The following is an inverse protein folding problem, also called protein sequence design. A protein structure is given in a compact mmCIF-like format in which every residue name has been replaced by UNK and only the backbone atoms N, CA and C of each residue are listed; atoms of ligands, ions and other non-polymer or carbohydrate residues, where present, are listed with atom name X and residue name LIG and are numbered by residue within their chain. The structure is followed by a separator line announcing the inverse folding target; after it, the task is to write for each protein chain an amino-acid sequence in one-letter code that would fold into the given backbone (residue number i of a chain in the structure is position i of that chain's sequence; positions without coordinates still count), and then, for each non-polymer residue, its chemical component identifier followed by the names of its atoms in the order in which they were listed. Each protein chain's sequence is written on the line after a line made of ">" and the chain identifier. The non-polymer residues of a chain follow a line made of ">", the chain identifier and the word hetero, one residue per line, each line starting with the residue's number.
data_IF_909172427799
#
_entry.id   IF_909172427799
#
_cell.length_a   1.000
_cell.length_b   1.000
_cell.length_c   1.000
_cell.angle_alpha   90.00
_cell.angle_beta   90.00
_cell.angle_gamma   90.00
#
_symmetry.space_group_name_H-M   'P 1'
#
loop_
_entity.id
_entity.type
_entity.pdbx_description
1 polymer ?
#
# COMPACT_ATOMS: atom_id res chain seq x y z
N UNK A 1 16.50 -0.36 33.19
CA UNK A 1 16.02 0.82 32.61
C UNK A 1 14.75 0.95 31.69
N UNK A 2 14.12 1.57 31.86
CA UNK A 2 12.41 1.35 30.81
C UNK A 2 12.94 1.75 29.80
N UNK A 3 12.74 0.70 28.10
CA UNK A 3 13.00 1.42 26.85
C UNK A 3 11.78 2.38 26.25
N UNK A 4 12.31 3.08 26.71
CA UNK A 4 11.23 4.45 26.41
C UNK A 4 10.85 4.77 25.04
N UNK A 5 9.62 4.01 24.70
CA UNK A 5 9.51 3.82 22.95
C UNK A 5 9.11 4.69 21.98
N UNK A 6 8.94 5.84 22.52
CA UNK A 6 8.72 7.66 21.74
C UNK A 6 9.80 8.47 22.43
N UNK A 7 10.50 8.32 21.81
CA UNK A 7 11.52 9.94 21.67
C UNK A 7 10.60 10.97 22.29
N UNK A 8 9.31 11.63 22.04
CA UNK A 8 8.63 12.68 21.71
C UNK A 8 7.56 12.30 23.24
N UNK A 9 8.35 11.92 24.53
CA UNK A 9 7.56 11.54 25.82
C UNK A 9 8.69 11.30 26.60
N UNK A 10 8.23 11.97 27.83
CA UNK A 10 9.09 11.36 28.70
C UNK A 10 8.29 10.35 30.32
N UNK A 11 9.60 9.54 30.92
CA UNK A 11 8.48 8.55 31.82
C UNK A 11 8.16 9.45 32.98
N UNK A 12 8.12 10.28 33.20
CA UNK A 12 7.49 11.31 34.12
C UNK A 12 5.76 11.49 33.99
N UNK A 13 6.51 12.12 32.48
CA UNK A 13 4.96 12.40 31.93
C UNK A 13 3.91 11.44 31.65
N UNK A 14 4.38 10.18 30.93
CA UNK A 14 3.78 9.01 30.62
C UNK A 14 3.08 8.53 32.41
N UNK A 15 3.94 8.90 33.67
CA UNK A 15 2.97 8.29 35.03
C UNK A 15 2.11 9.45 35.41
N UNK A 16 2.29 10.47 34.77
CA UNK A 16 1.37 11.55 35.40
C UNK A 16 0.23 11.22 34.66
N UNK A 17 0.19 11.09 33.27
CA UNK A 17 -0.68 10.83 32.44
C UNK A 17 -1.47 9.48 33.01
N UNK A 18 -0.51 8.14 33.13
CA UNK A 18 -0.93 7.52 33.81
C UNK A 18 -2.35 7.47 34.63
N UNK A 19 -1.65 8.43 36.26
CA UNK A 19 -2.16 8.49 37.43
C UNK A 19 -3.02 9.04 37.29
N UNK A 20 -3.19 10.15 36.44
CA UNK A 20 -4.50 11.24 36.07
C UNK A 20 -5.51 10.02 35.58
N UNK A 21 -5.43 9.81 34.61
CA UNK A 21 -6.23 9.18 33.86
C UNK A 21 -7.40 7.74 34.59
N UNK A 22 -5.84 7.31 35.65
CA UNK A 22 -6.33 6.04 36.52
C UNK A 22 -7.37 6.34 37.36
N UNK A 23 -7.25 7.77 37.88
CA UNK A 23 -8.11 8.47 39.30
C UNK A 23 -9.62 8.77 38.59
N UNK A 24 -9.11 9.51 37.14
CA UNK A 24 -10.11 10.14 36.47
C UNK A 24 -11.39 8.33 36.62
N UNK A 25 -11.23 7.78 36.13
CA UNK A 25 -11.74 6.40 35.82
C UNK A 25 -12.05 5.85 36.97
N UNK A 26 -11.36 5.66 38.21
CA UNK A 26 -12.04 5.56 39.68
C UNK A 26 -13.43 6.20 39.72
N UNK A 27 -12.88 8.07 39.79
CA UNK A 27 -14.15 8.81 40.39
C UNK A 27 -15.44 8.61 39.53
N UNK A 28 -15.03 8.76 38.60
CA UNK A 28 -16.16 8.26 37.26
C UNK A 28 -17.01 7.01 37.56
N UNK A 29 -16.32 5.62 38.15
CA UNK A 29 -16.68 4.88 37.85
C UNK A 29 -18.13 4.89 39.71
N UNK A 30 -17.08 5.09 40.44
CA UNK A 30 -17.56 5.13 41.78
C UNK A 30 -18.68 6.50 42.28
N UNK A 31 -18.56 7.45 41.16
CA UNK A 31 -19.92 8.22 40.91
C UNK A 31 -20.88 7.54 40.73
N UNK A 32 -20.73 6.95 39.51
CA UNK A 32 -22.07 5.83 38.88
C UNK A 32 -22.43 4.70 40.26
N UNK A 33 -21.80 4.15 40.99
CA UNK A 33 -22.34 3.56 42.22
C UNK A 33 -22.81 4.16 43.05
N UNK A 34 -23.02 5.48 43.22
CA UNK A 34 -22.89 6.15 44.42
C UNK A 34 -23.67 6.90 44.45
N UNK A 35 -23.81 7.99 43.48
CA UNK A 35 -24.61 8.99 43.22
C UNK A 35 -25.61 8.55 42.26
N UNK A 36 -26.65 8.15 42.23
CA UNK A 36 -27.49 7.24 40.99
C UNK A 36 -28.25 9.40 40.39
N UNK A 37 -28.15 10.14 41.00
CA UNK A 37 -28.87 10.98 40.51
C UNK A 37 -28.07 12.56 39.52
N UNK A 38 -26.25 11.57 39.54
CA UNK A 38 -25.74 13.03 39.49
C UNK A 38 -25.84 13.25 37.84
N UNK A 39 -25.71 14.48 37.55
CA UNK A 39 -26.08 15.02 35.98
C UNK A 39 -25.05 14.30 35.34
N UNK A 40 -23.83 14.35 35.39
CA UNK A 40 -22.31 13.63 34.85
C UNK A 40 -22.36 12.40 34.61
N UNK A 41 -23.32 11.75 34.44
CA UNK A 41 -23.01 10.16 34.28
C UNK A 41 -22.63 9.62 32.72
N UNK A 42 -23.60 10.97 31.88
CA UNK A 42 -22.34 10.89 30.83
C UNK A 42 -21.08 10.23 30.74
N UNK A 43 -20.24 11.24 31.70
CA UNK A 43 -19.27 10.65 31.77
C UNK A 43 -18.56 9.46 31.63
N UNK A 44 -19.49 8.12 32.09
CA UNK A 44 -19.45 6.56 31.31
C UNK A 44 -18.74 6.08 30.07
N UNK A 45 -19.51 7.01 29.07
CA UNK A 45 -19.42 6.94 27.79
C UNK A 45 -18.34 7.13 26.86
N UNK A 46 -17.36 8.13 27.90
CA UNK A 46 -15.63 7.97 27.16
C UNK A 46 -14.89 7.09 28.25
N UNK A 47 -15.17 5.99 28.71
CA UNK A 47 -14.34 5.28 29.67
C UNK A 47 -13.32 4.55 29.09
N UNK A 48 -14.20 3.50 27.96
CA UNK A 48 -13.75 2.58 27.32
C UNK A 48 -11.81 3.24 26.80
N UNK A 49 -12.07 4.51 26.41
CA UNK A 49 -10.99 5.35 25.89
C UNK A 49 -10.10 5.71 26.91
N UNK A 50 -10.43 6.37 27.71
CA UNK A 50 -9.53 6.33 29.04
C UNK A 50 -8.70 5.34 29.12
N UNK A 51 -9.17 4.26 29.51
CA UNK A 51 -8.99 3.03 29.79
C UNK A 51 -7.83 2.28 28.96
N UNK A 52 -7.97 2.43 27.58
CA UNK A 52 -7.24 1.96 26.52
C UNK A 52 -6.08 3.11 26.24
N UNK A 53 -6.47 4.13 26.74
CA UNK A 53 -5.11 5.08 26.96
C UNK A 53 -4.01 5.02 27.60
N UNK A 54 -4.37 4.69 29.31
CA UNK A 54 -3.72 3.81 29.79
C UNK A 54 -2.93 3.24 29.46
N UNK A 55 -3.70 2.15 28.75
CA UNK A 55 -2.99 1.08 28.34
C UNK A 55 -1.76 1.01 27.25
N UNK A 56 -2.20 2.24 26.51
CA UNK A 56 -1.13 2.55 25.55
C UNK A 56 -0.16 3.04 25.96
N UNK A 57 -0.34 4.22 27.00
CA UNK A 57 0.19 4.69 28.13
C UNK A 57 1.40 3.43 28.82
N UNK A 58 1.03 2.79 29.09
CA UNK A 58 1.75 1.99 29.94
C UNK A 58 3.30 1.37 28.95
N UNK A 59 2.25 0.63 28.11
CA UNK A 59 3.02 0.39 26.84
C UNK A 59 4.22 0.83 26.43
N UNK A 60 4.00 1.84 25.83
CA UNK A 60 5.25 3.35 25.54
C UNK A 60 6.03 3.65 26.91
N UNK A 61 5.36 3.41 28.36
CA UNK A 61 6.52 3.44 29.22
C UNK A 61 7.47 2.83 29.00
N UNK A 62 6.96 1.30 28.34
CA UNK A 62 7.74 0.20 28.39
C UNK A 62 7.45 -1.01 29.40
N UNK A 63 6.67 -0.90 30.51
CA UNK A 63 6.00 -2.05 31.34
C UNK A 63 6.34 -3.46 30.18
N UNK A 64 6.75 -3.98 31.51
CA UNK A 64 6.93 -5.60 30.88
C UNK A 64 5.75 -6.50 30.24
N UNK A 65 6.00 -6.87 28.96
CA UNK A 65 4.51 -7.88 28.23
C UNK A 65 3.90 -8.37 29.29
N UNK A 66 4.24 -9.18 30.29
CA UNK A 66 3.88 -10.30 30.80
C UNK A 66 2.52 -9.12 32.11
N UNK A 67 3.65 -8.25 32.44
CA UNK A 67 2.84 -7.17 33.36
C UNK A 67 1.43 -6.62 32.68
N UNK A 68 1.38 -5.92 31.28
CA UNK A 68 0.42 -5.74 30.07
C UNK A 68 -0.51 -6.77 29.75
N UNK A 69 -0.01 -7.76 29.99
CA UNK A 69 -1.08 -8.91 29.73
C UNK A 69 -1.99 -8.78 31.01
N UNK A 70 -1.10 -9.07 32.26
CA UNK A 70 -1.93 -9.29 33.52
C UNK A 70 -2.76 -8.36 33.82
N UNK A 71 -2.47 -7.04 33.00
CA UNK A 71 -3.37 -5.84 33.56
C UNK A 71 -4.21 -5.98 32.35
N UNK A 72 -4.31 -6.12 31.39
CA UNK A 72 -5.04 -6.10 30.39
C UNK A 72 -6.28 -7.24 30.50
N UNK A 73 -6.23 -8.60 30.78
CA UNK A 73 -6.98 -9.83 31.11
C UNK A 73 -7.33 -9.77 32.23
N UNK A 74 -6.80 -9.08 33.75
CA UNK A 74 -7.27 -9.26 35.20
C UNK A 74 -7.59 -7.68 36.14
N UNK A 75 -7.70 -6.84 35.14
CA UNK A 75 -7.80 -5.35 35.43
C UNK A 75 -8.72 -4.95 34.37
N UNK A 76 -8.06 -4.51 33.46
CA UNK A 76 -9.02 -3.36 32.24
C UNK A 76 -9.69 -3.42 31.87
N UNK A 77 -10.08 -5.47 31.54
CA UNK A 77 -11.48 -6.19 30.49
C UNK A 77 -12.58 -6.31 31.94
N UNK A 78 -12.04 -7.02 32.84
CA UNK A 78 -13.30 -6.58 33.85
C UNK A 78 -13.29 -5.60 34.30
N UNK A 79 -12.63 -4.29 34.38
CA UNK A 79 -13.11 -2.94 34.68
C UNK A 79 -14.31 -2.28 33.82
N UNK A 80 -13.52 -2.54 32.03
CA UNK A 80 -14.81 -2.44 31.23
C UNK A 80 -15.99 -3.41 31.09
N UNK A 81 -15.95 -4.58 31.79
CA UNK A 81 -17.63 -5.39 31.84
C UNK A 81 -18.11 -4.70 32.93
N UNK A 82 -17.70 -4.30 33.98
CA UNK A 82 -18.49 -3.20 34.90
C UNK A 82 -19.02 -1.70 34.50
N UNK A 83 -18.01 -1.08 33.46
CA UNK A 83 -18.15 -0.28 33.11
C UNK A 83 -19.60 -0.04 32.19
N UNK A 84 -19.74 -1.10 31.50
CA UNK A 84 -20.75 -1.81 30.73
C UNK A 84 -21.60 -1.49 31.10
N UNK A 85 -22.04 -2.77 32.47
CA UNK A 85 -22.76 -2.91 33.49
C UNK A 85 -23.79 -1.13 34.29
N UNK A 86 -22.84 -0.82 34.12
CA UNK A 86 -23.23 0.42 34.76
C UNK A 86 -23.52 1.71 33.48
N UNK A 87 -22.95 1.34 32.51
CA UNK A 87 -23.58 1.91 31.01
C UNK A 87 -25.06 1.33 30.82
N UNK A 88 -25.13 0.39 30.83
CA UNK A 88 -26.39 -0.31 30.67
C UNK A 88 -27.78 0.22 31.55
N UNK A 89 -27.29 0.56 33.23
CA UNK A 89 -28.30 0.93 33.81
C UNK A 89 -28.85 2.09 33.46
N UNK A 90 -28.03 3.41 33.45
CA UNK A 90 -27.69 4.70 33.23
C UNK A 90 -28.90 4.64 31.39
N UNK A 91 -28.41 3.92 30.56
CA UNK A 91 -28.11 4.43 29.06
C UNK A 91 -29.11 3.25 28.49
N UNK A 92 -29.66 2.29 28.98
CA UNK A 92 -30.11 1.17 28.08
C UNK A 92 -30.20 0.83 26.66
N UNK A 93 -30.59 2.31 25.91
CA UNK A 93 -30.44 2.81 24.61
C UNK A 93 -28.82 2.61 24.14
N UNK A 94 -28.04 2.19 24.68
CA UNK A 94 -26.59 2.86 24.41
C UNK A 94 -25.83 1.33 24.56
N UNK A 95 -25.10 0.86 24.04
CA UNK A 95 -24.16 0.17 24.29
C UNK A 95 -22.70 0.39 24.42
N UNK A 96 -21.96 0.90 25.45
CA UNK A 96 -20.62 1.38 25.84
C UNK A 96 -19.65 0.69 24.88
N UNK A 97 -18.95 1.03 23.65
CA UNK A 97 -18.04 0.26 22.60
C UNK A 97 -17.08 0.95 22.42
N UNK A 98 -16.24 0.37 21.87
CA UNK A 98 -14.66 1.15 21.32
C UNK A 98 -15.43 1.17 19.84
N UNK A 99 -14.90 2.11 18.94
CA UNK A 99 -15.13 2.19 17.47
C UNK A 99 -13.78 1.57 17.14
N UNK A 100 -13.97 0.91 15.79
CA UNK A 100 -12.58 0.57 14.85
C UNK A 100 -12.20 1.10 14.52
N UNK A 101 -12.61 2.24 13.73
CA UNK A 101 -11.89 3.27 13.29
C UNK A 101 -11.49 4.10 13.95
N UNK A 102 -11.39 4.49 15.59
CA UNK A 102 -10.74 5.11 15.97
C UNK A 102 -9.17 4.11 16.52
N UNK A 103 -8.74 5.30 17.25
CA UNK A 103 -6.90 4.92 17.55
C UNK A 103 -6.39 3.75 18.42
N UNK A 104 -7.84 3.88 19.21
CA UNK A 104 -7.58 2.86 20.36
C UNK A 104 -8.39 1.07 19.50
N UNK A 105 -8.77 0.94 18.50
CA UNK A 105 -9.30 -0.22 17.70
C UNK A 105 -8.32 -1.29 17.42
N UNK A 106 -7.02 -0.55 17.15
CA UNK A 106 -6.35 -1.66 16.85
C UNK A 106 -5.23 -1.90 17.55
N UNK A 107 -5.35 -1.34 18.76
CA UNK A 107 -4.78 -1.66 20.33
C UNK A 107 -5.22 -2.70 21.08
N UNK A 108 -6.35 -2.58 21.22
CA UNK A 108 -7.52 -3.51 21.78
C UNK A 108 -7.58 -4.80 20.97
N UNK A 109 -7.55 -4.79 19.66
CA UNK A 109 -7.72 -6.11 19.14
C UNK A 109 -5.96 -6.80 19.02
N UNK A 110 -5.13 -6.22 19.05
CA UNK A 110 -3.85 -6.60 19.46
C UNK A 110 -3.48 -7.10 20.62
N UNK A 111 -4.41 -5.98 21.78
CA UNK A 111 -4.02 -6.88 23.06
C UNK A 111 -5.02 -8.10 23.18
N UNK A 112 -6.21 -8.46 22.72
CA UNK A 112 -6.92 -9.60 22.60
C UNK A 112 -6.32 -10.67 21.60
N UNK A 113 -5.76 -10.62 20.71
CA UNK A 113 -5.14 -11.03 19.76
C UNK A 113 -3.84 -12.10 20.31
N UNK A 114 -3.03 -11.35 21.61
CA UNK A 114 -1.92 -11.51 22.17
C UNK A 114 -1.88 -12.03 23.63
N UNK A 115 -3.13 -11.53 24.24
CA UNK A 115 -3.56 -11.73 25.86
C UNK A 115 -5.06 -12.71 25.92
N UNK A 116 -5.78 -12.53 24.94
CA UNK A 116 -7.21 -13.96 25.49
C UNK A 116 -6.32 -14.75 24.77
N UNK A 117 -6.15 -15.70 25.15
CA UNK A 117 -5.39 -17.32 25.02
C UNK A 117 -6.02 -18.50 24.87
N UNK A 118 -7.36 -17.73 24.97
CA UNK A 118 -8.16 -19.20 24.73
C UNK A 118 -9.30 -18.33 23.75
N UNK A 119 -9.15 -17.34 23.64
CA UNK A 119 -9.97 -16.63 22.48
C UNK A 119 -11.68 -15.96 22.46
N UNK A 120 -11.89 -16.32 23.97
CA UNK A 120 -13.46 -16.48 24.14
C UNK A 120 -13.77 -15.23 24.16
N UNK A 121 -12.82 -13.66 24.21
CA UNK A 121 -13.37 -12.19 24.22
C UNK A 121 -13.16 -11.92 22.68
N UNK A 122 -11.69 -12.19 22.09
CA UNK A 122 -11.81 -12.24 20.77
C UNK A 122 -13.04 -12.71 19.43
N UNK A 123 -13.64 -13.87 19.99
CA UNK A 123 -14.74 -14.26 19.13
C UNK A 123 -15.76 -13.65 19.75
N UNK A 124 -15.88 -12.49 20.53
CA UNK A 124 -17.10 -11.47 21.12
C UNK A 124 -16.73 -10.44 21.30
N UNK A 125 -15.96 -10.27 19.67
CA UNK A 125 -14.90 -8.80 19.63
C UNK A 125 -16.61 -7.94 19.57
N UNK A 126 -17.57 -7.82 19.00
CA UNK A 126 -18.94 -7.19 18.17
C UNK A 126 -19.74 -6.34 20.28
N UNK A 127 -18.95 -7.41 21.35
CA UNK A 127 -19.52 -6.86 22.12
C UNK A 127 -18.08 -5.85 22.63
N UNK A 128 -16.82 -5.50 22.71
CA UNK A 128 -16.01 -4.56 22.73
C UNK A 128 -16.16 -3.35 21.87
N UNK A 129 -16.40 -3.79 20.88
CA UNK A 129 -15.83 -2.97 19.52
C UNK A 129 -17.19 -2.58 18.30
N UNK A 130 -17.55 -1.31 18.45
CA UNK A 130 -18.49 -1.62 17.42
C UNK A 130 -18.10 -1.13 16.06
N UNK A 131 -18.61 -1.99 15.39
CA UNK A 131 -17.79 -2.43 13.66
C UNK A 131 -18.38 -2.15 12.71
N UNK A 132 -19.35 -1.11 12.92
CA UNK A 132 -20.06 -0.59 11.56
C UNK A 132 -18.99 0.45 11.11
N UNK A 133 -19.65 0.52 9.75
CA UNK A 133 -18.55 1.44 9.08
C UNK A 133 -16.92 1.32 9.38
N UNK A 134 -16.43 0.53 9.73
CA UNK A 134 -14.81 -0.03 9.90
C UNK A 134 -13.90 0.19 8.93
N UNK A 135 -12.64 0.28 9.28
CA UNK A 135 -11.78 0.95 8.26
C UNK A 135 -11.09 -0.70 7.70
N UNK A 136 -11.51 -0.82 6.33
CA UNK A 136 -10.87 -1.60 5.41
C UNK A 136 -9.85 -2.61 6.10
N UNK A 137 -8.84 -2.23 6.54
CA UNK A 137 -7.82 -2.53 7.14
C UNK A 137 -8.07 -3.22 8.20
N UNK A 138 -8.73 -2.64 9.30
CA UNK A 138 -9.10 -3.20 10.70
C UNK A 138 -9.94 -4.71 9.95
N UNK A 139 -11.01 -4.79 9.62
CA UNK A 139 -11.97 -5.85 8.83
C UNK A 139 -10.52 -7.14 8.13
N UNK A 140 -9.67 -6.81 7.50
CA UNK A 140 -9.06 -7.29 7.03
C UNK A 140 -8.44 -8.06 7.87
N UNK A 141 -7.61 -7.40 8.83
CA UNK A 141 -6.88 -7.74 10.33
C UNK A 141 -7.88 -9.05 11.14
N UNK A 142 -9.14 -8.34 11.31
CA UNK A 142 -10.12 -8.76 12.67
C UNK A 142 -10.17 -10.73 11.50
N UNK A 143 -10.84 -10.30 10.70
CA UNK A 143 -10.76 -11.82 9.83
C UNK A 143 -9.79 -12.66 9.67
N UNK A 144 -8.48 -12.66 9.76
CA UNK A 144 -7.04 -13.14 9.97
C UNK A 144 -7.09 -13.74 10.76
N UNK A 145 -7.54 -13.18 11.95
CA UNK A 145 -7.71 -13.83 13.72
C UNK A 145 -9.35 -14.54 13.78
N UNK A 146 -10.03 -14.06 13.17
CA UNK A 146 -11.43 -14.65 13.34
C UNK A 146 -11.99 -14.81 11.78
N UNK A 147 -11.96 -15.96 11.55
CA UNK A 147 -12.07 -16.82 10.33
C UNK A 147 -13.84 -15.95 9.78
N UNK A 148 -14.43 -16.81 10.84
CA UNK A 148 -15.96 -16.76 10.46
C UNK A 148 -16.36 -14.99 10.58
N UNK A 149 -15.42 -13.99 10.54
CA UNK A 149 -15.92 -12.58 10.63
C UNK A 149 -15.66 -12.48 9.16
N UNK A 150 -17.38 -11.49 8.72
CA UNK A 150 -18.01 -11.73 7.60
C UNK A 150 -17.29 -10.24 7.49
N UNK A 151 -16.70 -9.99 6.25
CA UNK A 151 -16.62 -8.55 5.54
C UNK A 151 -17.57 -7.34 5.18
N UNK A 152 -17.61 -6.22 5.36
CA UNK A 152 -18.69 -5.26 4.98
C UNK A 152 -19.47 -5.66 3.86
N UNK A 153 -20.08 -5.54 3.62
CA UNK A 153 -21.17 -5.13 2.33
C UNK A 153 -20.44 -4.06 1.13
N UNK A 154 -19.91 -3.17 1.86
CA UNK A 154 -19.57 -1.67 1.14
C UNK A 154 -18.71 -1.13 2.28
N UNK A 155 -17.60 -0.58 1.44
CA UNK A 155 -16.59 0.01 2.20
C UNK A 155 -17.00 1.69 1.51
N UNK A 156 -16.97 2.48 2.34
CA UNK A 156 -16.68 4.01 1.98
C UNK A 156 -15.29 4.55 1.93
N UNK A 157 -15.00 5.21 0.49
CA UNK A 157 -13.49 5.47 0.46
C UNK A 157 -13.10 6.59 1.41
N UNK A 158 -14.01 7.26 1.17
CA UNK A 158 -13.42 8.83 2.08
C UNK A 158 -13.49 8.83 3.79
N UNK A 159 -14.45 7.64 4.22
CA UNK A 159 -14.57 7.91 5.79
C UNK A 159 -13.42 7.17 6.90
N UNK A 160 -12.76 6.08 5.88
CA UNK A 160 -12.59 5.10 6.50
C UNK A 160 -11.22 4.65 6.39
N UNK A 161 -9.97 5.66 6.17
CA UNK A 161 -8.53 5.39 5.63
C UNK A 161 -7.92 6.53 5.75
N UNK A 162 -7.16 6.36 7.45
CA UNK A 162 -6.10 7.18 7.72
C UNK A 162 -5.09 6.72 6.48
N UNK A 163 -4.05 7.94 6.21
CA UNK A 163 -3.27 7.73 4.75
C UNK A 163 -2.28 6.63 4.86
N UNK A 164 -2.20 6.63 6.32
CA UNK A 164 -1.21 5.54 6.54
C UNK A 164 -1.10 3.94 6.33
N UNK A 165 -2.16 3.52 6.57
CA UNK A 165 -3.17 2.64 6.58
C UNK A 165 -3.33 1.96 4.73
N UNK A 166 -3.07 2.73 4.06
CA UNK A 166 -2.85 1.83 2.68
C UNK A 166 -1.70 1.38 2.21
N UNK A 167 -0.70 1.44 2.57
CA UNK A 167 0.39 0.89 2.41
C UNK A 167 0.78 -0.72 3.04
N UNK A 168 0.01 -0.66 4.10
CA UNK A 168 -0.79 -1.88 5.06
C UNK A 168 -1.44 -2.71 4.08
N UNK A 169 -2.55 -2.12 3.67
CA UNK A 169 -3.48 -2.86 3.18
C UNK A 169 -2.69 -3.04 1.70
N UNK A 170 -1.89 -2.54 0.94
CA UNK A 170 -1.37 -2.72 -0.45
C UNK A 170 -0.12 -4.10 -0.14
N UNK A 171 0.67 -4.15 0.87
CA UNK A 171 1.19 -5.20 1.26
C UNK A 171 0.49 -6.04 1.36
N UNK A 172 -0.27 -6.13 2.66
CA UNK A 172 -1.33 -7.68 2.73
C UNK A 172 -1.99 -8.74 1.50
N UNK A 173 -2.71 -7.26 0.84
CA UNK A 173 -3.01 -7.78 -0.46
C UNK A 173 -2.40 -8.07 -1.44
N UNK A 174 -1.28 -7.59 -1.42
CA UNK A 174 -0.43 -8.18 -2.79
C UNK A 174 0.49 -9.49 -2.33
N UNK A 175 1.51 -9.58 -3.80
CA UNK A 175 1.95 -10.75 -3.50
C UNK A 175 2.37 -11.02 -1.99
N UNK A 176 2.74 -12.01 -1.38
CA UNK A 176 3.54 -12.95 -0.39
C UNK A 176 4.52 -12.24 -0.27
N UNK A 177 5.30 -12.74 -1.29
CA UNK A 177 6.84 -12.42 -1.76
C UNK A 177 7.64 -11.11 -1.31
N UNK A 178 6.19 -10.22 -1.91
CA UNK A 178 6.79 -8.58 -1.67
C UNK A 178 6.24 -8.26 -0.22
N UNK A 179 5.88 -9.07 0.28
CA UNK A 179 5.09 -8.40 2.06
C UNK A 179 6.27 -7.69 2.38
N UNK A 180 7.20 -8.32 2.94
CA UNK A 180 8.25 -8.16 3.92
C UNK A 180 8.78 -7.12 3.21
N UNK A 181 8.98 -6.56 2.57
CA UNK A 181 9.76 -5.30 1.75
C UNK A 181 8.99 -4.48 1.83
N UNK A 182 7.53 -4.37 1.56
CA UNK A 182 6.60 -3.55 1.37
C UNK A 182 6.22 -2.98 2.76
N UNK A 183 6.34 -4.09 3.93
CA UNK A 183 6.44 -3.50 5.41
C UNK A 183 7.37 -2.88 6.00
N UNK A 184 8.79 -3.13 5.57
CA UNK A 184 9.91 -2.62 5.78
C UNK A 184 9.78 -1.04 5.31
N UNK A 185 9.10 -0.98 3.94
CA UNK A 185 9.28 0.07 3.14
C UNK A 185 8.26 1.59 4.09
N UNK A 186 7.47 0.80 4.13
CA UNK A 186 5.94 1.44 6.02
C UNK A 186 6.83 1.48 6.23
N UNK A 187 7.67 0.75 7.18
CA UNK A 187 7.77 1.48 8.74
C UNK A 187 9.25 2.15 8.78
N UNK A 188 10.19 2.36 7.53
CA UNK A 188 10.99 3.29 7.22
C UNK A 188 10.80 4.38 7.15
N UNK A 189 9.26 4.58 6.59
CA UNK A 189 8.76 5.96 5.87
C UNK A 189 7.48 6.37 6.61
N UNK A 190 7.32 5.52 8.12
CA UNK A 190 6.58 5.52 9.45
C UNK A 190 6.88 7.10 9.86
N UNK A 191 8.17 7.68 10.40
CA UNK A 191 8.34 9.00 10.61
C UNK A 191 7.52 9.81 9.80
N UNK A 192 7.97 10.09 8.73
CA UNK A 192 7.28 10.89 7.40
C UNK A 192 5.90 11.11 7.43
N UNK A 193 5.29 9.84 7.57
CA UNK A 193 3.97 9.75 7.59
C UNK A 193 2.78 10.32 8.73
N UNK A 194 3.72 9.88 9.96
CA UNK A 194 3.32 10.54 11.45
C UNK A 194 3.42 11.98 11.48
N UNK A 195 4.09 13.07 10.61
CA UNK A 195 4.38 14.32 10.62
C UNK A 195 3.14 15.46 10.48
N UNK A 196 2.14 14.95 9.99
CA UNK A 196 1.00 15.33 10.30
C UNK A 196 0.21 15.23 11.37
N UNK A 197 0.56 14.23 12.27
CA UNK A 197 -0.62 13.68 13.48
C UNK A 197 0.06 13.96 14.46
N UNK A 198 1.01 14.88 14.40
CA UNK A 198 1.94 15.48 15.69
C UNK A 198 3.22 14.72 15.80
N UNK A 199 4.14 13.73 14.79
CA UNK A 199 5.51 13.66 14.66
C UNK A 199 6.12 14.61 15.20
N UNK A 200 7.33 14.76 16.01
CA UNK A 200 8.24 15.37 16.15
C UNK A 200 9.89 14.44 16.61
N UNK A 201 10.87 14.97 15.78
CA UNK A 201 11.86 14.44 15.91
C UNK A 201 13.09 14.63 17.29
N UNK A 202 12.35 16.15 17.59
CA UNK A 202 13.32 16.76 18.88
C UNK A 202 11.92 17.07 19.87
N UNK A 203 11.81 17.30 21.09
CA UNK A 203 10.52 17.56 22.11
C UNK A 203 11.26 18.74 22.73
N UNK A 204 10.28 19.85 23.06
CA UNK A 204 10.20 21.16 23.99
C UNK A 204 9.24 20.09 25.06
N UNK A 205 9.40 20.33 26.14
CA UNK A 205 9.13 19.60 27.72
C UNK A 205 7.56 19.77 27.16
N UNK A 206 6.44 20.65 26.55
CA UNK A 206 5.19 20.93 27.04
C UNK A 206 4.34 20.43 26.08
N UNK A 207 4.63 19.47 25.08
CA UNK A 207 3.48 18.83 24.05
C UNK A 207 2.97 17.52 24.68
N UNK A 208 1.82 16.83 24.11
CA UNK A 208 1.47 15.65 24.59
C UNK A 208 2.20 14.45 23.93
N UNK A 209 1.87 13.09 25.03
CA UNK A 209 2.75 12.22 24.80
C UNK A 209 2.34 11.26 22.94
N UNK A 210 3.10 11.19 22.30
CA UNK A 210 2.97 10.78 20.81
C UNK A 210 2.26 8.62 20.73
N UNK A 211 1.36 9.20 21.11
CA UNK A 211 0.94 7.81 21.49
C UNK A 211 0.67 6.99 19.36
N UNK A 212 0.78 7.56 18.52
CA UNK A 212 0.33 6.86 17.33
C UNK A 212 1.65 5.87 17.08
N UNK A 213 1.22 4.49 17.54
CA UNK A 213 2.39 3.16 17.13
C UNK A 213 1.87 2.63 16.08
N UNK A 214 2.83 2.26 15.01
CA UNK A 214 2.30 1.28 14.02
C UNK A 214 1.89 -0.24 14.33
N UNK A 215 0.80 0.17 15.39
CA UNK A 215 0.34 -1.03 15.63
C UNK A 215 -0.26 -2.19 14.58
N UNK A 216 -0.82 -1.17 13.35
CA UNK A 216 -1.37 -2.25 12.25
C UNK A 216 -0.25 -3.32 11.82
N UNK A 217 0.95 -2.69 11.44
CA UNK A 217 1.87 -3.40 11.15
C UNK A 217 2.18 -4.58 11.97
N UNK A 218 2.19 -4.32 13.25
CA UNK A 218 2.25 -5.47 13.75
C UNK A 218 1.48 -6.54 13.85
N UNK A 219 0.25 -6.35 13.92
CA UNK A 219 -0.95 -7.22 13.73
C UNK A 219 -0.65 -8.09 12.17
N UNK A 220 -0.47 -6.71 11.03
CA UNK A 220 -0.12 -7.43 9.94
C UNK A 220 0.75 -8.50 10.20
N UNK A 221 1.98 -8.53 11.03
CA UNK A 221 2.94 -9.56 10.82
C UNK A 221 2.53 -10.67 11.82
N UNK A 222 1.53 -10.86 13.06
CA UNK A 222 1.45 -11.88 13.05
C UNK A 222 0.01 -12.44 12.62
N UNK A 223 -1.09 -12.12 11.84
CA UNK A 223 -1.93 -12.86 11.15
C UNK A 223 -1.52 -13.29 9.62
N UNK A 224 -0.75 -12.66 9.14
CA UNK A 224 0.56 -13.40 7.59
C UNK A 224 1.74 -13.98 7.59
N UNK A 225 2.05 -14.30 8.91
CA UNK A 225 3.38 -14.66 9.36
C UNK A 225 4.75 -13.92 8.76
N UNK A 226 4.91 -12.38 8.44
CA UNK A 226 5.31 -12.22 7.84
C UNK A 226 7.23 -12.24 8.65
N UNK A 227 7.94 -12.37 7.69
CA UNK A 227 9.31 -11.89 8.42
C UNK A 227 9.38 -10.64 8.75
N UNK A 228 9.23 -10.30 10.14
CA UNK A 228 9.61 -8.72 10.48
C UNK A 228 11.59 -8.23 10.78
N UNK A 229 11.84 -9.39 10.70
CA UNK A 229 13.51 -8.92 10.96
C UNK A 229 14.18 -7.91 10.17
N UNK A 230 13.67 -7.57 8.95
CA UNK A 230 14.25 -6.13 8.47
C UNK A 230 14.07 -5.03 9.16
N UNK A 231 12.92 -4.70 9.85
CA UNK A 231 12.43 -3.42 11.04
C UNK A 231 12.32 -3.88 12.06
N UNK A 232 12.30 -5.06 12.92
CA UNK A 232 12.08 -5.03 14.07
C UNK A 232 12.68 -3.97 15.30
N UNK A 233 13.74 -3.91 14.93
CA UNK A 233 14.71 -2.52 15.80
C UNK A 233 14.50 -1.82 15.95
N UNK A 234 13.31 -1.10 14.89
CA UNK A 234 12.82 0.09 15.10
C UNK A 234 11.86 0.37 16.10
N UNK A 235 12.30 1.64 16.38
CA UNK A 235 11.72 2.53 18.08
C UNK A 235 10.39 2.22 18.32
N UNK A 236 9.50 2.30 17.08
CA UNK A 236 7.94 2.46 17.06
C UNK A 236 7.44 1.11 16.91
N UNK A 237 8.29 -0.06 16.11
CA UNK A 237 7.68 -1.01 16.06
C UNK A 237 7.70 -1.94 17.27
N UNK A 238 6.10 -2.25 16.76
CA UNK A 238 5.55 -3.43 18.45
C UNK A 238 6.04 -4.63 18.79
N UNK A 239 7.66 -4.75 19.02
CA UNK A 239 7.70 -6.41 18.42
C UNK A 239 7.72 -6.91 19.65
N UNK A 240 7.63 -6.44 20.93
CA UNK A 240 7.37 -7.40 21.64
C UNK A 240 6.18 -7.82 21.98
N UNK A 241 5.27 -7.19 21.72
CA UNK A 241 3.32 -8.03 21.53
C UNK A 241 3.43 -8.87 20.13
N UNK A 242 4.09 -8.34 19.17
CA UNK A 242 4.56 -9.56 17.81
C UNK A 242 5.35 -11.02 18.31
N UNK A 243 6.93 -10.61 19.43
CA UNK A 243 7.22 -12.05 19.99
C UNK A 243 6.67 -12.70 21.03
N UNK A 244 5.75 -11.96 21.80
CA UNK A 244 4.67 -12.44 22.91
C UNK A 244 3.62 -13.47 22.09
N UNK A 245 3.03 -12.98 20.90
CA UNK A 245 2.44 -13.64 20.27
C UNK A 245 3.08 -15.13 19.56
N UNK A 246 4.25 -14.86 18.69
CA UNK A 246 4.34 -16.03 18.43
C UNK A 246 5.07 -16.96 19.41
N UNK A 247 5.55 -16.44 20.70
CA UNK A 247 6.25 -17.20 21.65
C UNK A 247 4.71 -18.02 22.49
N UNK A 248 3.66 -17.17 22.10
CA UNK A 248 2.47 -18.43 23.56
C UNK A 248 1.45 -18.29 22.75
N UNK A 249 0.88 -17.71 21.72
CA UNK A 249 -0.30 -17.78 20.74
C UNK A 249 -0.50 -18.39 19.20
N UNK A 250 0.85 -18.50 18.64
CA UNK A 250 0.92 -18.84 17.54
C UNK A 250 0.91 -19.74 17.14
N UNK A 251 0.92 -20.94 18.20
CA UNK A 251 0.85 -22.34 17.86
C UNK A 251 -0.79 -22.97 18.43
N UNK A 252 -1.15 -22.16 19.02
CA UNK A 252 -1.76 -23.30 19.59
C UNK A 252 -3.59 -22.01 19.10
N UNK A 253 -3.48 -20.96 18.16
CA UNK A 253 -4.06 -20.79 17.21
C UNK A 253 -3.95 -20.52 15.31
N UNK A 254 -3.41 -21.98 15.13
CA UNK A 254 -2.32 -22.03 14.12
C UNK A 254 -3.85 -21.96 13.08
N UNK A 255 -4.71 -22.39 13.52
CA UNK A 255 -6.10 -22.26 12.78
C UNK A 255 -6.96 -21.39 11.94
N UNK A 256 -6.23 -19.99 12.92
CA UNK A 256 -6.42 -18.85 12.29
C UNK A 256 -5.95 -17.51 12.36
N UNK A 257 -4.88 -18.11 11.39
CA UNK A 257 -3.75 -17.43 10.81
C UNK A 257 -4.31 -17.70 9.27
N UNK A 258 -4.15 -16.18 8.50
CA UNK A 258 -4.85 -15.90 6.62
C UNK A 258 -3.48 -16.65 6.34
N UNK A 259 -2.20 -17.54 6.58
CA UNK A 259 -1.56 -17.89 6.55
C UNK A 259 -1.20 -18.76 4.63
N UNK A 260 -0.59 -17.95 3.76
CA UNK A 260 -1.07 -18.32 2.52
C UNK A 260 -2.81 -18.19 1.41
N UNK A 261 -3.42 -17.57 2.35
CA UNK A 261 -4.69 -17.59 1.69
C UNK A 261 -4.52 -15.81 1.29
N UNK A 262 -3.99 -14.78 1.68
CA UNK A 262 -4.66 -13.13 1.93
C UNK A 262 -5.43 -12.78 2.37
N UNK A 263 -5.79 -11.79 2.26
CA UNK A 263 -6.73 -11.58 2.04
C UNK A 263 -8.75 -12.01 1.85
N UNK A 264 -8.76 -12.91 1.59
CA UNK A 264 -9.08 -13.66 1.05
C UNK A 264 -10.10 -13.42 -0.15
N UNK A 265 -10.89 -14.25 -1.37
CA UNK A 265 -11.91 -13.20 -2.23
C UNK A 265 -13.37 -12.96 -1.83
N UNK A 266 -13.53 -13.05 -0.70
CA UNK A 266 -14.65 -12.05 -0.13
C UNK A 266 -14.26 -10.61 0.02
N UNK A 267 -13.14 -10.47 -0.31
CA UNK A 267 -12.49 -8.86 0.34
C UNK A 267 -13.73 -7.82 -1.27
N UNK A 268 -14.16 -6.98 -0.42
CA UNK A 268 -15.23 -6.40 -1.63
C UNK A 268 -13.57 -4.91 -2.23
N UNK A 269 -14.02 -5.03 -3.06
CA UNK A 269 -13.21 -3.74 -4.34
C UNK A 269 -13.13 -2.57 -3.28
N UNK A 270 -11.44 -2.57 -3.03
CA UNK A 270 -11.31 -1.58 -3.11
C UNK A 270 -10.75 -0.07 -3.47
N UNK A 271 -11.67 0.88 -3.77
CA UNK A 271 -11.05 1.77 -5.06
C UNK A 271 -10.41 2.69 -4.82
N UNK A 272 -9.07 2.34 -3.76
CA UNK A 272 -8.09 3.16 -3.33
C UNK A 272 -6.46 2.03 -3.68
N UNK A 273 -6.84 0.80 -3.77
CA UNK A 273 -6.07 -0.04 -4.29
C UNK A 273 -6.29 -0.70 -5.88
N UNK A 274 -7.41 -0.07 -6.25
CA UNK A 274 -7.38 0.35 -7.80
C UNK A 274 -6.48 0.98 -8.45
N UNK A 275 -5.45 0.33 -9.35
CA UNK A 275 -5.14 1.00 -9.96
C UNK A 275 -4.89 2.48 -10.12
N UNK A 276 -3.81 3.33 -9.54
CA UNK A 276 -4.09 5.10 -9.51
C UNK A 276 -4.47 5.03 -11.31
N UNK A 277 -5.71 5.72 -11.38
CA UNK A 277 -6.24 6.49 -12.75
C UNK A 277 -4.57 7.56 -13.02
N UNK A 278 -3.72 6.46 -13.78
CA UNK A 278 -3.23 7.38 -14.22
C UNK A 278 -3.70 8.68 -14.66
N UNK A 279 -3.84 9.79 -15.04
CA UNK A 279 -4.22 11.14 -15.77
C UNK A 279 -4.44 10.41 -16.89
N UNK A 280 -5.46 10.19 -17.44
CA UNK A 280 -5.60 9.65 -18.66
C UNK A 280 -5.69 10.49 -19.86
N UNK A 281 -4.74 10.97 -20.36
CA UNK A 281 -4.82 12.10 -21.34
C UNK A 281 -6.04 11.84 -22.05
N UNK A 282 -6.65 12.66 -22.13
CA UNK A 282 -7.83 13.07 -24.00
C UNK A 282 -7.27 11.79 -25.21
N UNK A 283 -8.09 11.12 -25.77
CA UNK A 283 -7.16 10.55 -26.89
C UNK A 283 -6.34 10.97 -27.81
N UNK A 284 -7.26 12.16 -27.81
CA UNK A 284 -5.90 13.31 -29.32
C UNK A 284 -4.27 13.85 -28.33
N UNK A 285 -4.48 14.48 -26.68
CA UNK A 285 -3.11 14.41 -26.28
C UNK A 285 -2.53 13.23 -26.00
N UNK A 286 -3.20 11.83 -26.05
CA UNK A 286 -2.59 10.31 -25.59
C UNK A 286 -2.11 10.49 -26.97
N UNK A 287 -2.59 10.49 -28.18
CA UNK A 287 -1.95 10.14 -29.11
C UNK A 287 -0.57 11.64 -29.70
N UNK A 288 -0.89 12.53 -29.17
CA UNK A 288 -0.24 13.82 -29.83
C UNK A 288 1.21 13.63 -29.10
N UNK A 289 1.11 12.64 -27.69
CA UNK A 289 2.38 12.47 -27.05
C UNK A 289 3.12 11.26 -27.23
N UNK A 290 2.34 10.45 -27.28
CA UNK A 290 2.75 9.28 -27.86
C UNK A 290 3.82 9.63 -29.47
N UNK A 291 3.33 10.48 -29.97
CA UNK A 291 3.71 10.98 -31.45
C UNK A 291 5.74 11.40 -30.95
N UNK A 292 4.96 12.33 -30.14
CA UNK A 292 6.29 13.51 -29.17
C UNK A 292 7.61 11.94 -28.78
N UNK A 293 7.16 11.10 -28.04
CA UNK A 293 7.99 10.59 -27.33
C UNK A 293 8.75 9.41 -28.87
N UNK A 294 7.94 8.99 -29.71
CA UNK A 294 8.07 8.58 -30.59
C UNK A 294 9.25 9.44 -31.42
N UNK A 295 9.34 10.54 -31.34
CA UNK A 295 10.04 11.30 -31.98
C UNK A 295 11.59 11.78 -31.52
N UNK A 296 11.31 11.15 -30.06
CA UNK A 296 12.24 12.04 -29.46
C UNK A 296 12.29 13.53 -28.61
N UNK A 297 11.29 13.83 -28.49
CA UNK A 297 11.07 15.36 -28.10
C UNK A 297 11.58 16.27 -29.24
N UNK A 298 12.13 15.80 -30.03
CA UNK A 298 12.54 16.97 -31.03
C UNK A 298 11.40 17.30 -32.26
N UNK A 299 11.11 18.68 -32.02
CA UNK A 299 10.13 19.65 -32.16
C UNK A 299 10.09 19.40 -33.50
N UNK A 300 10.76 19.58 -34.19
CA UNK A 300 11.06 19.11 -36.01
C UNK A 300 10.60 18.26 -36.52
N UNK A 301 10.85 16.95 -36.11
CA UNK A 301 10.67 15.69 -36.12
C UNK A 301 9.46 15.41 -36.03
N UNK A 302 8.66 15.99 -34.87
CA UNK A 302 7.16 15.91 -34.39
C UNK A 302 6.63 16.77 -34.90
N UNK A 303 6.80 17.55 -35.48
CA UNK A 303 5.63 18.93 -36.41
C UNK A 303 6.00 18.03 -38.04
N UNK A 304 7.06 17.81 -38.09
CA UNK A 304 6.61 16.90 -39.59
C UNK A 304 5.74 15.63 -39.66
N UNK A 305 6.18 14.65 -38.42
CA UNK A 305 5.47 13.63 -38.29
C UNK A 305 3.90 13.84 -38.24
N UNK A 306 3.50 15.16 -37.29
CA UNK A 306 2.04 15.61 -37.36
C UNK A 306 1.65 16.16 -38.34
N UNK A 307 2.54 17.05 -39.45
CA UNK A 307 2.08 17.12 -40.74
C UNK A 307 1.72 16.21 -41.81
N UNK A 308 2.56 14.87 -41.31
CA UNK A 308 2.40 13.63 -42.40
C UNK A 308 1.44 13.28 -41.85
N UNK A 309 0.67 13.12 -40.67
CA UNK A 309 -0.32 12.03 -39.98
C UNK A 309 -1.49 13.00 -40.28
N UNK A 310 -1.40 14.18 -40.44
CA UNK A 310 -3.06 15.51 -40.74
C UNK A 310 -3.11 15.86 -39.03
N UNK A 311 -4.59 16.58 -39.09
CA UNK A 311 -4.69 16.79 -38.06
C UNK A 311 -6.25 15.56 -37.23
N UNK A 312 -5.56 15.30 -36.42
CA UNK A 312 -6.50 14.23 -36.33
C UNK A 312 -6.91 13.96 -34.65
N UNK A 313 -7.80 13.74 -33.97
CA UNK A 313 -8.29 14.02 -32.78
C UNK A 313 -8.42 12.60 -31.73
N UNK A 314 -7.91 11.45 -32.80
CA UNK A 314 -7.54 9.83 -32.54
C UNK A 314 -6.44 9.64 -33.10
N UNK A 315 -5.64 8.27 -32.48
CA UNK A 315 -4.77 7.97 -33.49
C UNK A 315 -5.57 7.51 -34.50
N UNK A 316 -5.14 7.13 -36.04
CA UNK A 316 -4.87 6.72 -37.32
C UNK A 316 -4.29 5.21 -37.07
N UNK A 317 -4.88 4.11 -37.79
CA UNK A 317 -4.63 2.52 -37.79
C UNK A 317 -2.69 2.69 -37.57
N UNK A 318 -2.44 1.75 -36.95
CA UNK A 318 -1.08 1.49 -36.62
C UNK A 318 -0.01 1.58 -37.97
N UNK A 319 -0.36 0.95 -38.80
CA UNK A 319 0.17 0.80 -39.66
C UNK A 319 0.80 2.05 -41.02
N UNK A 320 -0.05 3.39 -41.08
CA UNK A 320 -0.49 4.19 -41.51
C UNK A 320 0.78 5.40 -40.83
N UNK A 321 0.63 5.05 -39.42
CA UNK A 321 1.79 5.64 -38.15
C UNK A 321 3.02 5.46 -38.66
N UNK A 322 2.79 4.21 -38.51
CA UNK A 322 4.35 3.56 -39.06
C UNK A 322 5.00 3.87 -40.08
N UNK A 323 4.27 3.56 -41.11
CA UNK A 323 4.68 3.99 -42.64
C UNK A 323 4.99 5.33 -42.80
N UNK A 324 4.18 6.67 -41.60
CA UNK A 324 4.61 8.31 -41.68
C UNK A 324 6.11 8.27 -40.80
N UNK A 325 5.89 7.21 -39.88
CA UNK A 325 7.72 7.58 -38.89
C UNK A 325 8.43 7.25 -39.74
N UNK A 326 8.29 6.25 -39.91
CA UNK A 326 9.80 5.49 -41.08
C UNK A 326 10.05 5.66 -41.98
N UNK A 327 9.09 6.39 -42.66
CA UNK A 327 9.21 7.62 -44.01
C UNK A 327 10.54 9.15 -43.27
N UNK A 328 9.84 9.29 -42.12
CA UNK A 328 10.93 10.53 -41.38
C UNK A 328 12.21 9.27 -40.86
N UNK A 329 12.28 8.81 -40.88
CA UNK A 329 13.44 7.78 -40.45
C UNK A 329 13.10 7.73 -38.27
N UNK A 330 12.06 7.60 -38.29
CA UNK A 330 11.81 7.74 -36.72
C UNK A 330 11.30 6.99 -35.80
N UNK A 331 11.21 5.67 -37.23
CA UNK A 331 10.72 4.39 -36.75
C UNK A 331 11.15 3.28 -37.87
N UNK A 332 10.52 2.07 -37.47
CA UNK A 332 10.58 0.92 -38.80
C UNK A 332 9.29 0.32 -39.45
N UNK A 333 9.50 0.44 -40.06
CA UNK A 333 7.90 -0.69 -40.80
C UNK A 333 8.48 -1.31 -41.98
N UNK A 334 8.32 -2.48 -41.99
CA UNK A 334 9.06 -2.84 -43.22
C UNK A 334 7.82 -4.55 -43.10
N UNK A 335 8.17 -5.41 -44.29
CA UNK A 335 7.56 -6.67 -44.01
C UNK A 335 8.20 -7.87 -43.53
N UNK A 336 7.46 -8.87 -42.90
CA UNK A 336 8.06 -9.62 -41.87
C UNK A 336 9.83 -10.72 -42.99
N UNK A 337 9.60 -10.53 -44.44
CA UNK A 337 10.56 -11.24 -44.95
C UNK A 337 11.99 -10.10 -45.35
N UNK A 338 11.19 -8.99 -45.17
CA UNK A 338 12.49 -7.80 -46.00
C UNK A 338 13.44 -7.11 -44.78
N UNK A 339 14.09 -8.46 -45.03
CA UNK A 339 15.34 -7.88 -44.22
C UNK A 339 16.19 -6.56 -44.27
N UNK A 340 16.31 -6.56 -45.56
CA UNK A 340 16.92 -5.57 -46.57
C UNK A 340 16.33 -4.03 -45.84
N UNK A 341 15.09 -4.09 -46.29
CA UNK A 341 14.41 -2.88 -45.64
C UNK A 341 14.32 -2.26 -44.29
N UNK A 342 14.06 -3.53 -43.36
CA UNK A 342 14.39 -3.02 -41.80
C UNK A 342 16.08 -2.98 -41.75
N UNK A 343 16.81 -3.70 -42.16
CA UNK A 343 18.10 -3.08 -41.94
C UNK A 343 18.51 -1.65 -42.64
N UNK A 344 18.17 -0.81 -43.87
CA UNK A 344 18.04 0.18 -43.86
C UNK A 344 17.33 1.18 -43.18
N UNK A 345 16.20 1.06 -42.10
CA UNK A 345 15.34 2.03 -41.48
C UNK A 345 16.07 1.84 -40.75
N UNK A 346 16.71 0.57 -39.62
CA UNK A 346 17.18 0.30 -38.35
C UNK A 346 18.46 1.86 -38.27
N UNK A 347 19.17 1.88 -39.51
CA UNK A 347 20.58 2.57 -39.63
C UNK A 347 19.88 4.21 -40.06
N UNK A 348 18.71 4.44 -40.32
CA UNK A 348 18.00 5.72 -40.67
C UNK A 348 17.30 6.29 -39.38
N UNK A 349 17.04 5.24 -38.68
CA UNK A 349 16.69 5.27 -37.13
C UNK A 349 17.56 5.89 -36.44
N UNK A 350 18.79 5.08 -36.47
CA UNK A 350 19.87 5.45 -35.37
C UNK A 350 20.76 7.14 -36.02
N UNK A 351 20.49 7.37 -37.31
CA UNK A 351 21.37 8.31 -37.67
C UNK A 351 20.37 9.79 -37.20
N UNK A 352 18.70 9.33 -37.06
CA UNK A 352 18.04 10.32 -37.07
C UNK A 352 17.79 10.92 -35.54
N UNK A 353 18.10 10.25 -34.76
CA UNK A 353 18.73 9.95 -33.39
C UNK A 353 19.76 10.79 -32.76
N UNK A 354 20.86 10.85 -33.98
CA UNK A 354 22.05 11.69 -33.76
C UNK A 354 23.11 10.49 -33.01
N UNK A 355 22.93 9.01 -33.27
CA UNK A 355 23.68 7.66 -32.87
C UNK A 355 24.81 7.76 -33.27
N UNK A 356 26.03 6.99 -33.05
CA UNK A 356 26.85 6.50 -33.81
C UNK A 356 26.11 6.05 -34.94
N UNK A 357 26.84 5.40 -36.34
CA UNK A 357 26.18 4.39 -36.92
C UNK A 357 26.18 2.95 -36.55
N UNK A 358 24.50 2.68 -36.86
CA UNK A 358 24.19 1.01 -36.70
C UNK A 358 25.01 0.18 -37.62
N UNK A 359 25.68 -1.08 -37.18
CA UNK A 359 26.23 -1.71 -38.14
C UNK A 359 24.97 -3.21 -38.36
N UNK A 360 24.57 -3.38 -38.98
CA UNK A 360 23.65 -4.38 -38.91
C UNK A 360 23.97 -5.71 -38.88
N UNK A 361 23.85 -6.87 -38.40
CA UNK A 361 24.66 -8.11 -38.35
C UNK A 361 24.65 -8.60 -40.22
N UNK A 362 25.64 -9.34 -40.57
CA UNK A 362 26.16 -9.53 -41.61
C UNK A 362 24.89 -11.01 -41.88
N UNK A 363 24.65 -11.20 -43.43
CA UNK A 363 24.07 -12.23 -43.99
C UNK A 363 24.79 -13.14 -44.01
N UNK A 364 24.79 -14.68 -43.76
CA UNK A 364 23.30 -15.15 -43.54
C UNK A 364 23.05 -15.41 -42.18
N UNK A 365 21.92 -15.29 -41.24
CA UNK A 365 20.52 -15.85 -42.08
C UNK A 365 19.98 -14.60 -42.69
N UNK A 366 18.64 -14.73 -43.36
CA UNK A 366 18.43 -14.30 -44.44
C UNK A 366 16.59 -14.10 -44.49
N UNK A 367 15.77 -13.12 -44.82
CA UNK A 367 14.59 -13.14 -44.29
C UNK A 367 14.03 -13.04 -43.01
N UNK A 368 13.13 -13.84 -42.29
CA UNK A 368 12.33 -13.45 -40.86
C UNK A 368 13.45 -13.63 -39.88
N UNK A 369 14.46 -14.71 -40.01
CA UNK A 369 15.36 -14.98 -39.25
C UNK A 369 16.62 -13.96 -38.45
N UNK A 370 16.51 -13.29 -40.00
CA UNK A 370 17.82 -12.00 -39.94
C UNK A 370 16.72 -10.67 -39.50
N UNK A 371 15.64 -10.45 -39.45
CA UNK A 371 14.50 -9.60 -39.19
C UNK A 371 14.69 -9.83 -37.68
N UNK A 372 14.68 -10.79 -36.94
CA UNK A 372 14.82 -11.56 -35.36
C UNK A 372 16.24 -10.78 -34.52
N UNK A 373 16.95 -10.97 -35.95
CA UNK A 373 18.62 -11.06 -35.77
C UNK A 373 18.85 -9.66 -35.42
N UNK A 374 18.31 -8.14 -36.66
CA UNK A 374 18.37 -7.19 -36.82
C UNK A 374 17.72 -6.67 -35.30
N UNK A 375 16.58 -6.84 -35.16
CA UNK A 375 15.96 -6.09 -34.07
C UNK A 375 16.69 -6.59 -32.62
N UNK A 376 17.11 -7.49 -32.34
CA UNK A 376 17.84 -7.86 -30.84
C UNK A 376 18.78 -6.98 -31.23
N UNK A 377 19.41 -7.05 -32.12
CA UNK A 377 21.42 -6.55 -32.40
C UNK A 377 20.76 -4.65 -31.92
N UNK A 378 19.68 -4.02 -32.50
CA UNK A 378 19.44 -2.68 -32.63
C UNK A 378 18.92 -2.37 -31.36
N UNK A 379 17.90 -3.16 -30.47
CA UNK A 379 17.67 -3.27 -29.05
C UNK A 379 19.09 -3.60 -27.90
N UNK A 380 19.93 -4.05 -28.04
CA UNK A 380 21.61 -3.81 -27.62
C UNK A 380 22.28 -2.69 -28.07
N UNK A 381 22.31 -2.66 -29.12
CA UNK A 381 22.51 -0.91 -29.54
C UNK A 381 22.45 0.19 -28.98
N UNK A 382 20.91 0.17 -28.79
CA UNK A 382 20.49 1.54 -28.53
C UNK A 382 20.41 1.37 -26.84
N UNK A 383 20.49 0.55 -26.07
CA UNK A 383 20.37 0.70 -24.63
C UNK A 383 21.69 0.57 -24.44
N UNK A 384 22.68 0.66 -25.06
CA UNK A 384 24.50 1.40 -24.47
C UNK A 384 24.01 2.72 -24.57
N UNK A 385 23.68 3.53 -25.82
CA UNK A 385 23.20 4.65 -25.74
C UNK A 385 22.27 5.52 -24.91
N UNK A 386 21.66 4.62 -23.75
CA UNK A 386 20.31 5.61 -23.49
C UNK A 386 19.04 5.13 -23.55
N UNK A 387 18.98 4.77 -24.90
CA UNK A 387 17.35 4.32 -25.70
C UNK A 387 16.71 2.80 -25.56
N UNK A 388 16.10 2.90 -25.59
CA UNK A 388 14.68 1.69 -25.71
C UNK A 388 14.46 1.50 -27.40
N UNK A 389 14.65 0.23 -27.79
CA UNK A 389 13.35 -0.07 -29.21
C UNK A 389 12.04 -0.99 -28.35
N UNK A 390 11.23 -0.07 -28.90
CA UNK A 390 9.50 -0.54 -28.67
C UNK A 390 8.96 -1.31 -29.91
N UNK A 391 9.06 -2.36 -30.20
CA UNK A 391 8.21 -3.15 -31.11
C UNK A 391 6.53 -3.18 -31.08
N UNK A 392 5.96 -2.55 -31.88
CA UNK A 392 4.82 -2.66 -31.65
C UNK A 392 4.17 -3.50 -32.70
N UNK A 393 2.47 -4.10 -32.39
CA UNK A 393 1.90 -4.96 -33.13
C UNK A 393 0.55 -4.25 -33.70
N UNK A 394 -0.18 -4.44 -35.05
CA UNK A 394 -1.26 -4.39 -35.21
C UNK A 394 -2.26 -5.92 -35.61
N UNK A 395 -0.89 -7.18 -35.54
CA UNK A 395 -1.43 -8.36 -35.73
C UNK A 395 -1.23 -7.98 -36.94
N UNK A 396 -0.42 -7.19 -37.86
CA UNK A 396 -0.12 -7.09 -39.36
C UNK A 396 0.96 -7.56 -39.66
N UNK A 397 1.37 -7.80 -41.07
CA UNK A 397 2.78 -8.53 -41.27
C UNK A 397 3.81 -7.78 -41.97
N UNK A 398 3.90 -6.96 -41.05
CA UNK A 398 4.86 -6.28 -41.02
C UNK A 398 5.64 -5.84 -39.47
N UNK A 399 6.99 -5.94 -39.37
CA UNK A 399 7.87 -5.13 -38.15
C UNK A 399 7.94 -3.29 -38.15
N UNK A 400 7.21 -3.37 -37.09
CA UNK A 400 6.56 -2.07 -37.12
C UNK A 400 8.43 -1.96 -35.30
N UNK A 401 8.70 -1.18 -35.09
CA UNK A 401 9.71 -0.09 -34.05
C UNK A 401 9.69 1.28 -34.00
N UNK A 402 9.81 1.71 -32.72
CA UNK A 402 10.02 2.83 -32.38
C UNK A 402 11.28 2.84 -31.36
N UNK A 403 12.05 3.93 -31.65
CA UNK A 403 12.72 4.49 -30.17
C UNK A 403 12.84 5.38 -29.30
N UNK A 404 12.62 5.17 -28.28
CA UNK A 404 12.43 5.79 -27.02
C UNK A 404 13.71 6.18 -25.95
N UNK A 405 13.25 7.60 -25.69
CA UNK A 405 14.69 7.17 -24.49
C UNK A 405 13.99 6.31 -23.30
N UNK A 406 15.19 5.69 -22.54
CA UNK A 406 14.79 5.37 -21.38
C UNK A 406 13.99 5.43 -20.53
N UNK A 407 14.40 7.02 -20.43
CA UNK A 407 13.95 7.48 -19.57
C UNK A 407 12.11 7.70 -19.86
N UNK A 408 11.63 7.68 -20.56
CA UNK A 408 10.21 7.72 -20.86
C UNK A 408 9.78 6.06 -21.61
N UNK A 409 10.27 5.80 -21.27
CA UNK A 409 9.88 3.98 -21.74
C UNK A 409 8.49 3.66 -20.89
N UNK A 410 8.78 4.11 -19.60
CA UNK A 410 7.32 3.69 -18.88
C UNK A 410 6.10 4.40 -19.54
N UNK A 411 6.36 5.85 -19.52
CA UNK A 411 5.05 6.66 -19.84
C UNK A 411 4.87 6.36 -21.56
N UNK A 412 5.81 5.59 -22.69
CA UNK A 412 4.89 5.42 -23.51
C UNK A 412 4.52 4.30 -23.80
N UNK A 413 4.76 2.93 -23.05
CA UNK A 413 3.73 1.95 -22.85
C UNK A 413 2.61 2.07 -21.72
N UNK A 414 2.34 2.99 -21.05
CA UNK A 414 1.17 3.54 -20.55
C UNK A 414 0.82 4.14 -21.89
N UNK A 415 0.78 5.10 -22.89
CA UNK A 415 0.06 5.32 -23.89
C UNK A 415 -0.22 4.68 -25.03
N UNK A 416 0.55 3.21 -25.27
CA UNK A 416 0.31 2.06 -25.96
C UNK A 416 -0.64 1.44 -25.32
N UNK A 417 -0.91 1.44 -24.04
CA UNK A 417 -1.83 0.87 -23.13
C UNK A 417 -3.25 1.40 -23.54
N UNK A 418 -3.15 3.04 -23.07
CA UNK A 418 -4.09 3.70 -23.16
C UNK A 418 -4.90 4.18 -24.93
N UNK A 419 -4.09 3.60 -26.11
CA UNK A 419 -4.32 3.77 -27.36
C UNK A 419 -4.34 2.17 -27.46
N UNK A 420 -5.04 1.12 -26.83
CA UNK A 420 -4.57 -0.20 -27.68
C UNK A 420 -3.72 -0.03 -28.84
N UNK A 421 -2.64 -0.19 -28.67
CA UNK A 421 -1.30 -0.57 -29.48
C UNK A 421 -0.68 -1.45 -28.91
N UNK A 422 -0.89 -2.89 -29.07
CA UNK A 422 -0.07 -4.16 -28.38
C UNK A 422 1.56 -3.97 -28.96
N UNK A 423 2.49 -4.39 -27.68
CA UNK A 423 3.60 -4.31 -28.04
C UNK A 423 4.36 -5.62 -27.65
N UNK A 424 4.71 -5.87 -28.32
CA UNK A 424 5.73 -7.05 -28.65
C UNK A 424 6.46 -7.52 -27.24
N UNK A 425 6.69 -8.51 -26.74
CA UNK A 425 7.63 -8.92 -25.70
C UNK A 425 8.63 -9.38 -26.58
N UNK A 426 10.24 -8.92 -25.80
CA UNK A 426 11.40 -9.62 -26.72
C UNK A 426 11.36 -10.80 -27.32
N UNK A 427 10.92 -11.80 -26.29
CA UNK A 427 10.64 -12.90 -26.41
C UNK A 427 10.19 -13.71 -27.41
N UNK A 428 9.27 -12.79 -28.19
CA UNK A 428 7.93 -13.19 -29.51
C UNK A 428 8.78 -13.13 -30.68
N UNK A 429 9.98 -12.40 -30.91
CA UNK A 429 10.46 -11.76 -32.01
C UNK A 429 11.77 -12.63 -32.01
N UNK A 430 12.82 -13.34 -30.96
CA UNK A 430 13.97 -13.34 -30.42
C UNK A 430 13.51 -15.06 -30.92
#
# INVERSE_FOLDING_TARGET
>A
MANLRNPSTTIASLNEGIASEERAIALKIKRAETERDDPHQYDLLSLFKKQMDVFLKRYARGDAIDELAHYFMSELLPAMRHAQQLSSFYFPDHKLRLYSSEPWGYPFLFALVCFDKVGTELQRIDEWLDLADGPVLFDILLKAFVPHYAYAKKYQPQRNQDGYEIPVITAIVGEEAKRQSALASFMGNWPKLMKPYGYREHFSEQVSAFTHLPINAGLAVCAYDIDDTPFRDQLFYPRELVAYYRAHIRDTRDAWRACGIGAGPELPFIPQLAPRKVHSLKPAEAYARWVELACGDDATATAAARMALGKRKTMPELGSVMEALSALGMGTFADLKDDATLAHQAEQLCVARGLPPFVAPPAPPEGPARCSALLSALTAWLAEHGKRLVVVDDGGDAWQAVCVRAEDEVQFLELCEQLSVDVMDEAAWR
#
